data_IF_170219129005
#
_entry.id   IF_170219129005
#
_cell.length_a   1.000
_cell.length_b   1.000
_cell.length_c   1.000
_cell.angle_alpha   90.00
_cell.angle_beta   90.00
_cell.angle_gamma   90.00
#
_symmetry.space_group_name_H-M   'P 1'
#
loop_
_entity.id
_entity.type
_entity.pdbx_description
1 polymer ?
#
# COMPACT_ATOMS: atom_id res chain seq x y z
N UNK A 1 -21.13 42.27 46.29
CA UNK A 1 -20.22 42.26 47.40
C UNK A 1 -20.23 43.65 48.57
N UNK A 2 -20.95 42.88 50.03
CA UNK A 2 -21.05 44.07 50.51
C UNK A 2 -19.94 44.62 51.12
N UNK A 3 -18.61 43.41 50.87
CA UNK A 3 -17.33 43.87 51.65
C UNK A 3 -16.88 45.26 50.91
N UNK A 4 -17.31 45.10 49.21
CA UNK A 4 -16.69 46.07 48.82
C UNK A 4 -17.05 47.40 49.05
N UNK A 5 -18.35 47.17 49.33
CA UNK A 5 -19.02 48.43 49.25
C UNK A 5 -18.71 49.11 50.93
N UNK A 6 -18.22 48.47 51.89
CA UNK A 6 -18.05 49.13 53.09
C UNK A 6 -16.08 49.12 53.08
N UNK A 7 -15.37 49.23 52.03
CA UNK A 7 -14.17 49.60 51.39
C UNK A 7 -14.11 50.69 51.12
N UNK A 8 -14.93 50.87 49.85
CA UNK A 8 -15.52 52.23 49.71
C UNK A 8 -16.36 53.25 50.25
N UNK A 9 -16.99 53.22 51.13
CA UNK A 9 -17.14 53.58 51.85
C UNK A 9 -15.65 54.03 53.65
N UNK A 10 -15.09 53.65 53.08
CA UNK A 10 -13.70 53.57 54.05
C UNK A 10 -14.21 53.11 55.53
N UNK A 11 -15.29 52.48 55.65
CA UNK A 11 -15.45 51.85 56.59
C UNK A 11 -14.99 50.30 57.28
N UNK A 12 -13.91 50.18 56.07
CA UNK A 12 -12.89 49.02 56.86
C UNK A 12 -11.71 49.31 55.61
N UNK A 13 -10.74 49.20 56.34
CA UNK A 13 -9.62 49.59 55.85
C UNK A 13 -8.99 47.67 55.93
N UNK A 14 -8.66 47.76 54.29
CA UNK A 14 -7.65 46.76 53.58
C UNK A 14 -6.60 46.79 53.57
N UNK A 15 -5.40 46.56 54.80
CA UNK A 15 -3.93 46.15 54.60
C UNK A 15 -3.96 44.91 54.81
N UNK A 16 -3.49 44.52 53.30
CA UNK A 16 -2.69 43.67 53.35
C UNK A 16 -1.39 43.33 52.42
N UNK A 17 -1.19 44.43 51.42
CA UNK A 17 -0.40 45.00 50.50
C UNK A 17 0.63 45.78 50.54
N UNK A 18 0.88 46.23 52.13
CA UNK A 18 1.50 47.42 52.56
C UNK A 18 2.23 46.86 53.39
N UNK A 19 3.49 45.84 52.64
CA UNK A 19 4.98 45.64 52.95
C UNK A 19 5.38 45.73 52.25
N UNK A 20 7.11 45.57 52.39
CA UNK A 20 8.09 46.41 52.05
C UNK A 20 8.49 46.17 50.53
N UNK A 21 8.05 44.57 50.49
CA UNK A 21 8.25 43.63 49.40
C UNK A 21 7.21 43.83 47.90
N UNK A 22 5.83 44.13 48.46
CA UNK A 22 4.63 44.23 47.77
C UNK A 22 5.15 46.06 46.76
N UNK A 23 5.29 46.91 47.94
CA UNK A 23 5.62 48.22 47.70
C UNK A 23 7.03 48.35 46.77
N UNK A 24 8.18 47.71 46.56
CA UNK A 24 9.23 47.56 45.77
C UNK A 24 8.67 46.80 44.71
N UNK A 25 7.99 46.01 44.75
CA UNK A 25 7.98 45.05 42.99
C UNK A 25 6.72 44.76 42.96
N UNK A 26 5.55 45.49 43.22
CA UNK A 26 3.92 45.53 43.23
C UNK A 26 3.33 44.17 43.33
N UNK A 27 2.07 44.22 42.82
CA UNK A 27 0.84 43.12 43.76
C UNK A 27 1.76 41.38 43.01
N UNK A 28 1.37 40.67 43.81
CA UNK A 28 1.67 39.20 43.15
C UNK A 28 0.47 38.72 42.56
N UNK A 29 0.81 37.80 41.34
CA UNK A 29 0.10 37.02 40.53
C UNK A 29 -0.04 35.83 41.14
N UNK A 30 -1.79 35.49 41.14
CA UNK A 30 -1.76 33.79 41.42
C UNK A 30 -0.77 33.35 40.50
N UNK A 31 -0.34 32.05 41.21
CA UNK A 31 0.18 30.90 40.04
C UNK A 31 1.81 31.22 39.64
N UNK A 32 2.38 32.72 40.00
CA UNK A 32 3.77 33.13 39.59
C UNK A 32 4.18 33.11 40.35
N UNK A 33 5.44 32.43 40.76
CA UNK A 33 6.18 32.44 42.13
C UNK A 33 7.56 33.57 41.06
N UNK A 34 7.49 34.18 41.85
CA UNK A 34 8.84 35.13 42.18
C UNK A 34 10.15 34.83 41.84
N UNK A 35 10.49 34.44 40.89
CA UNK A 35 12.45 33.75 40.83
C UNK A 35 12.94 34.91 40.33
N UNK A 36 14.25 34.86 40.84
CA UNK A 36 15.07 35.76 39.99
C UNK A 36 15.94 34.54 39.20
N UNK A 37 15.68 35.22 37.42
CA UNK A 37 16.07 34.55 36.19
C UNK A 37 14.85 34.32 35.33
N UNK A 38 15.08 33.66 33.86
CA UNK A 38 14.16 33.63 33.29
C UNK A 38 13.52 32.00 33.17
N UNK A 39 12.07 32.09 33.83
CA UNK A 39 11.93 30.55 33.92
C UNK A 39 12.10 29.09 33.61
N UNK A 40 13.20 28.98 34.41
CA UNK A 40 13.93 27.50 34.06
C UNK A 40 12.89 26.50 33.88
N UNK A 41 12.15 25.51 33.00
CA UNK A 41 11.01 24.51 33.07
C UNK A 41 11.57 23.43 33.92
N UNK A 42 10.88 22.65 34.51
CA UNK A 42 11.66 21.38 34.97
C UNK A 42 11.96 20.49 33.98
N UNK A 43 11.85 20.46 32.97
CA UNK A 43 12.17 19.38 32.16
C UNK A 43 13.78 20.03 32.05
N UNK A 44 14.00 21.21 31.45
CA UNK A 44 15.35 21.78 31.73
C UNK A 44 16.21 21.62 33.24
N UNK A 45 15.74 21.30 34.18
CA UNK A 45 16.09 21.50 35.69
C UNK A 45 16.59 19.51 35.67
N UNK A 46 15.75 19.54 35.25
CA UNK A 46 15.92 17.65 35.33
C UNK A 46 16.14 16.84 34.15
N UNK A 47 16.76 17.65 32.99
CA UNK A 47 17.32 17.01 31.66
C UNK A 47 16.39 15.95 30.97
N UNK A 48 14.91 16.28 31.18
CA UNK A 48 14.00 15.08 31.25
C UNK A 48 14.24 15.03 29.08
N UNK A 49 14.27 13.84 28.70
CA UNK A 49 13.98 13.77 27.67
C UNK A 49 12.35 14.50 26.83
N UNK A 50 12.40 14.60 25.45
CA UNK A 50 11.83 15.25 24.91
C UNK A 50 10.71 14.45 24.42
N UNK A 51 9.37 14.40 25.05
CA UNK A 51 8.35 13.20 24.59
C UNK A 51 8.11 13.18 22.96
N UNK A 52 8.64 11.90 22.42
CA UNK A 52 7.94 11.88 21.09
C UNK A 52 6.84 11.74 20.95
N UNK A 53 6.30 13.11 20.58
CA UNK A 53 4.86 12.68 19.91
C UNK A 53 4.42 11.85 19.11
N UNK A 54 4.14 10.78 18.96
CA UNK A 54 3.09 9.87 18.28
C UNK A 54 2.22 10.25 18.30
N UNK A 55 1.55 10.75 17.38
CA UNK A 55 -0.42 11.11 17.08
C UNK A 55 -0.64 10.31 16.94
N UNK A 56 -2.04 10.31 17.65
CA UNK A 56 -3.23 9.05 17.24
C UNK A 56 -3.27 8.54 15.77
N UNK A 57 -3.47 9.90 14.92
CA UNK A 57 -4.31 9.76 13.56
C UNK A 57 -2.38 9.10 13.00
N UNK A 58 -1.17 9.29 13.42
CA UNK A 58 -0.01 8.29 12.74
C UNK A 58 -0.44 7.12 13.54
N UNK A 59 -1.07 6.87 14.25
CA UNK A 59 -1.01 4.76 14.77
C UNK A 59 -2.52 4.68 14.29
N UNK A 60 -3.38 5.29 14.21
CA UNK A 60 -3.98 4.75 12.93
C UNK A 60 -3.98 4.87 11.46
N UNK A 61 -2.92 5.48 10.86
CA UNK A 61 -2.95 5.48 9.94
C UNK A 61 -1.75 3.90 9.50
N UNK A 62 -1.00 3.85 10.68
CA UNK A 62 -0.45 2.26 10.51
C UNK A 62 -1.05 1.36 10.88
N UNK A 63 -2.48 1.35 11.48
CA UNK A 63 -3.26 -0.31 11.73
C UNK A 63 -3.89 0.03 10.39
N UNK A 64 -4.36 0.76 9.04
CA UNK A 64 -5.23 1.18 8.11
C UNK A 64 -4.10 0.39 7.09
N UNK A 65 -2.77 0.92 7.09
CA UNK A 65 -1.61 0.39 6.11
C UNK A 65 -1.86 -1.24 6.63
N UNK A 66 -1.12 -1.42 7.60
CA UNK A 66 -1.53 -2.63 8.01
C UNK A 66 -2.70 -3.85 7.87
N UNK A 67 -4.25 -3.38 7.84
CA UNK A 67 -5.20 -4.11 7.33
C UNK A 67 -4.93 -4.07 5.86
N UNK A 68 -5.10 -2.88 4.87
CA UNK A 68 -4.93 -3.00 3.95
C UNK A 68 -4.25 -3.63 3.37
N UNK A 69 -2.76 -4.10 3.64
CA UNK A 69 -2.19 -4.84 3.08
C UNK A 69 -2.02 -6.43 3.61
N UNK A 70 -2.78 -6.74 4.82
CA UNK A 70 -3.49 -7.92 5.09
C UNK A 70 -4.20 -8.09 4.24
N UNK A 71 -5.21 -7.44 3.62
CA UNK A 71 -6.32 -7.73 2.58
C UNK A 71 -5.79 -7.97 1.51
N UNK A 72 -5.25 -7.28 0.99
CA UNK A 72 -4.52 -7.35 -0.09
C UNK A 72 -3.84 -8.76 -0.63
N UNK A 73 -2.99 -8.94 0.34
CA UNK A 73 -2.58 -10.31 0.78
C UNK A 73 -3.33 -11.53 0.45
N UNK A 74 -4.48 -11.70 1.17
CA UNK A 74 -5.39 -12.56 1.31
C UNK A 74 -6.25 -12.78 -0.43
N UNK A 75 -6.47 -11.89 -0.60
CA UNK A 75 -7.33 -11.68 -2.56
C UNK A 75 -6.30 -12.31 -3.01
N UNK A 76 -4.63 -11.86 -3.29
CA UNK A 76 -3.59 -12.69 -4.12
C UNK A 76 -3.65 -13.73 -3.54
N UNK A 77 -3.67 -14.57 -2.18
CA UNK A 77 -3.43 -15.71 -2.19
C UNK A 77 -4.86 -16.31 -2.52
N UNK A 78 -5.95 -16.22 -2.71
CA UNK A 78 -7.02 -16.78 -3.29
C UNK A 78 -7.08 -17.12 -4.73
N UNK A 79 -6.63 -15.73 -5.46
CA UNK A 79 -6.65 -15.95 -6.91
C UNK A 79 -5.14 -16.58 -7.13
N UNK A 80 -4.47 -17.18 -6.81
CA UNK A 80 -3.46 -17.76 -6.85
C UNK A 80 -3.48 -18.65 -6.94
N UNK A 81 -4.48 -19.33 -5.68
CA UNK A 81 -4.94 -20.97 -5.60
C UNK A 81 -6.03 -21.02 -6.68
N UNK A 82 -6.90 -20.17 -6.45
CA UNK A 82 -7.80 -20.28 -7.68
C UNK A 82 -7.30 -20.88 -9.38
N UNK A 83 -6.09 -19.96 -9.73
CA UNK A 83 -5.24 -19.83 -10.82
C UNK A 83 -4.80 -21.62 -10.85
N UNK A 84 -3.95 -21.84 -9.59
CA UNK A 84 -3.54 -23.61 -9.81
C UNK A 84 -4.65 -24.27 -9.58
N UNK A 85 -6.11 -24.08 -9.18
CA UNK A 85 -7.14 -25.21 -9.27
C UNK A 85 -7.49 -25.62 -10.96
N UNK A 86 -7.49 -24.52 -11.71
CA UNK A 86 -8.17 -24.51 -12.52
C UNK A 86 -7.31 -24.35 -13.26
N UNK A 87 -5.89 -24.40 -13.50
CA UNK A 87 -4.25 -25.18 -14.25
C UNK A 87 -4.15 -26.59 -13.73
N UNK A 88 -4.59 -27.36 -12.67
CA UNK A 88 -5.10 -28.48 -12.08
C UNK A 88 -6.20 -29.32 -13.24
N UNK A 89 -6.73 -28.32 -13.16
CA UNK A 89 -8.22 -28.91 -13.41
C UNK A 89 -8.11 -29.34 -15.41
N UNK A 90 -7.69 -28.27 -15.74
CA UNK A 90 -7.34 -28.11 -17.42
C UNK A 90 -6.32 -29.41 -17.70
N UNK A 91 -4.93 -29.36 -16.82
CA UNK A 91 -4.20 -30.10 -17.03
C UNK A 91 -4.78 -31.57 -16.89
N UNK A 92 -5.67 -32.02 -16.00
CA UNK A 92 -6.68 -32.84 -15.73
C UNK A 92 -6.77 -33.54 -17.21
N UNK A 93 -7.32 -32.91 -17.64
CA UNK A 93 -8.72 -32.68 -18.89
C UNK A 93 -7.23 -33.33 -20.38
N UNK A 94 -6.25 -32.88 -19.95
CA UNK A 94 -5.36 -32.78 -21.57
C UNK A 94 -4.68 -34.05 -20.71
N UNK A 95 -4.28 -34.23 -19.68
CA UNK A 95 -3.68 -35.79 -19.33
C UNK A 95 -4.78 -37.16 -19.66
N UNK A 96 -5.96 -36.56 -19.37
CA UNK A 96 -7.51 -37.79 -19.66
C UNK A 96 -7.34 -38.20 -21.29
N UNK A 97 -7.45 -36.94 -21.80
CA UNK A 97 -7.09 -36.68 -23.32
C UNK A 97 -5.67 -37.85 -23.86
N UNK A 98 -5.03 -37.57 -23.42
CA UNK A 98 -3.42 -38.14 -23.55
C UNK A 98 -3.78 -39.59 -23.30
N UNK A 99 -4.05 -40.43 -22.25
CA UNK A 99 -4.50 -41.75 -22.07
C UNK A 99 -5.40 -42.51 -22.71
N UNK A 100 -6.41 -41.38 -23.04
CA UNK A 100 -7.69 -41.96 -23.69
C UNK A 100 -6.94 -41.95 -25.35
N UNK A 101 -5.82 -41.41 -26.03
CA UNK A 101 -5.53 -41.43 -27.14
C UNK A 101 -4.38 -42.80 -27.09
N UNK A 102 -3.64 -42.58 -26.10
CA UNK A 102 -2.72 -44.35 -26.08
C UNK A 102 -3.58 -45.41 -25.91
N UNK A 103 -4.12 -45.41 -24.89
CA UNK A 103 -5.45 -46.74 -25.37
C UNK A 103 -6.01 -47.30 -26.25
N UNK A 104 -6.18 -46.18 -27.63
CA UNK A 104 -6.66 -46.83 -28.77
C UNK A 104 -5.56 -46.68 -29.06
N UNK A 105 -4.21 -46.20 -29.56
CA UNK A 105 -2.79 -46.74 -30.06
C UNK A 105 -2.63 -48.33 -29.85
N UNK A 106 -2.74 -49.05 -28.72
CA UNK A 106 -2.62 -49.75 -27.99
C UNK A 106 -3.23 -50.81 -28.45
N UNK A 107 -4.43 -50.45 -28.61
CA UNK A 107 -5.38 -51.49 -29.27
C UNK A 107 -5.00 -51.81 -30.80
N UNK A 108 -4.69 -50.70 -31.60
CA UNK A 108 -4.04 -51.08 -32.96
C UNK A 108 -2.99 -51.19 -33.52
N UNK A 109 -1.85 -51.30 -32.63
CA UNK A 109 -0.65 -51.26 -32.84
C UNK A 109 0.06 -52.69 -32.09
N UNK A 110 -0.30 -53.65 -32.20
CA UNK A 110 0.50 -54.77 -31.29
C UNK A 110 1.79 -54.03 -30.89
N UNK A 111 2.70 -54.60 -29.41
CA UNK A 111 3.61 -54.12 -28.63
C UNK A 111 4.12 -52.46 -28.71
N UNK A 112 3.01 -51.71 -28.70
CA UNK A 112 2.80 -50.44 -28.52
C UNK A 112 4.14 -50.01 -27.14
N UNK A 113 4.17 -49.34 -26.88
CA UNK A 113 5.43 -48.70 -25.98
C UNK A 113 5.00 -47.24 -25.78
N UNK A 114 4.35 -46.48 -24.71
CA UNK A 114 4.26 -45.32 -24.61
C UNK A 114 5.68 -44.60 -24.28
N UNK A 115 6.39 -45.22 -23.50
CA UNK A 115 7.67 -44.86 -23.54
C UNK A 115 8.45 -44.06 -25.07
N UNK A 116 8.16 -44.75 -25.95
CA UNK A 116 8.66 -44.60 -27.42
C UNK A 116 8.05 -42.89 -28.03
N UNK A 117 7.09 -42.60 -27.28
CA UNK A 117 6.64 -41.21 -27.62
C UNK A 117 7.08 -39.97 -26.69
N UNK A 118 8.01 -40.49 -26.08
CA UNK A 118 9.06 -39.76 -25.50
C UNK A 118 9.58 -38.67 -26.57
N UNK A 119 9.20 -37.56 -27.19
CA UNK A 119 10.09 -36.38 -27.73
C UNK A 119 10.86 -36.20 -26.80
N UNK A 120 12.63 -37.06 -27.49
CA UNK A 120 13.45 -36.41 -26.74
C UNK A 120 13.47 -35.15 -27.76
N UNK A 121 13.71 -33.91 -27.02
CA UNK A 121 13.75 -32.39 -27.37
C UNK A 121 14.75 -32.20 -27.70
N UNK A 122 15.75 -33.28 -28.57
CA UNK A 122 16.92 -33.41 -29.42
C UNK A 122 16.52 -32.65 -30.63
N UNK A 123 16.63 -31.54 -31.13
CA UNK A 123 16.81 -31.08 -32.28
C UNK A 123 15.98 -31.25 -33.55
N UNK A 124 15.03 -30.50 -33.75
CA UNK A 124 14.23 -30.49 -34.57
C UNK A 124 15.16 -30.69 -36.66
N UNK A 125 14.33 -31.42 -37.15
CA UNK A 125 14.65 -32.44 -38.46
C UNK A 125 15.18 -30.81 -39.02
N UNK A 126 16.66 -30.79 -39.69
CA UNK A 126 16.96 -29.66 -40.38
C UNK A 126 16.19 -30.37 -41.69
N UNK A 127 15.26 -29.08 -41.96
CA UNK A 127 15.05 -28.63 -43.36
C UNK A 127 16.27 -28.82 -44.53
N UNK A 128 16.37 -29.80 -45.60
CA UNK A 128 17.40 -28.87 -46.72
C UNK A 128 17.08 -28.04 -47.39
N UNK A 129 16.29 -27.20 -47.44
CA UNK A 129 16.36 -26.40 -48.06
C UNK A 129 16.67 -25.27 -46.89
N UNK A 130 17.86 -24.27 -46.54
CA UNK A 130 18.54 -23.52 -45.85
C UNK A 130 19.65 -23.15 -46.90
N UNK A 131 19.91 -22.77 -48.76
CA UNK A 131 20.82 -22.11 -49.06
C UNK A 131 20.74 -20.74 -49.26
N UNK A 132 21.70 -20.23 -48.45
CA UNK A 132 21.94 -18.93 -48.60
C UNK A 132 21.57 -17.96 -47.87
N UNK A 133 22.02 -17.65 -46.79
CA UNK A 133 22.22 -16.73 -46.00
C UNK A 133 23.51 -16.88 -44.92
N UNK A 134 24.43 -16.86 -44.96
CA UNK A 134 25.55 -17.16 -44.36
C UNK A 134 26.06 -15.87 -43.67
N UNK A 135 26.31 -14.95 -42.02
CA UNK A 135 26.66 -14.33 -41.75
C UNK A 135 27.57 -15.25 -40.41
N UNK A 136 28.56 -15.68 -40.87
CA UNK A 136 29.85 -16.69 -39.73
C UNK A 136 30.60 -15.82 -39.03
N UNK A 137 30.69 -16.28 -37.32
CA UNK A 137 31.19 -15.79 -36.43
C UNK A 137 30.92 -16.44 -35.51
N UNK A 138 31.46 -17.57 -34.63
CA UNK A 138 31.72 -18.47 -33.49
C UNK A 138 32.42 -17.30 -32.53
N UNK A 139 31.91 -17.62 -31.05
CA UNK A 139 32.71 -18.77 -30.26
C UNK A 139 31.76 -18.54 -28.96
N UNK A 140 31.84 -19.77 -28.27
CA UNK A 140 31.39 -19.62 -27.25
C UNK A 140 31.91 -19.03 -26.02
N UNK A 141 31.31 -18.12 -25.28
CA UNK A 141 31.57 -17.74 -23.83
C UNK A 141 30.48 -17.68 -23.10
N UNK A 142 30.42 -18.21 -22.28
CA UNK A 142 29.74 -17.94 -21.04
C UNK A 142 29.15 -16.62 -20.54
N UNK A 143 27.80 -16.54 -21.03
CA UNK A 143 27.29 -14.63 -19.85
C UNK A 143 25.92 -14.87 -19.65
N UNK A 144 26.22 -15.27 -18.26
CA UNK A 144 24.84 -14.66 -17.69
C UNK A 144 23.65 -13.49 -18.00
N UNK A 145 22.64 -14.90 -17.82
CA UNK A 145 21.02 -13.88 -17.88
C UNK A 145 20.89 -13.22 -16.90
N UNK A 146 21.61 -12.08 -17.42
CA UNK A 146 20.91 -10.83 -16.68
C UNK A 146 19.57 -10.80 -17.41
N UNK A 147 18.49 -10.78 -16.46
CA UNK A 147 16.81 -10.09 -16.60
C UNK A 147 16.75 -8.52 -17.17
N UNK A 148 16.51 -8.61 -18.70
CA UNK A 148 16.46 -7.72 -19.54
C UNK A 148 15.01 -7.78 -20.07
N UNK A 149 13.93 -7.31 -18.77
CA UNK A 149 12.81 -7.27 -19.17
C UNK A 149 12.71 -5.95 -18.16
N UNK A 150 13.15 -5.10 -18.42
CA UNK A 150 12.93 -3.55 -18.70
C UNK A 150 12.61 -2.53 -19.81
N UNK A 151 11.24 -3.07 -20.27
CA UNK A 151 10.28 -1.67 -20.96
C UNK A 151 9.01 -2.00 -21.62
N UNK A 152 8.95 -3.11 -21.17
CA UNK A 152 7.24 -3.33 -22.05
C UNK A 152 5.92 -3.27 -20.67
N UNK A 153 6.03 -2.80 -19.54
CA UNK A 153 5.68 -2.59 -18.56
C UNK A 153 4.69 -1.00 -18.22
N UNK A 154 4.60 -0.30 -18.99
CA UNK A 154 4.32 0.73 -19.78
C UNK A 154 2.88 1.78 -20.17
N UNK A 155 2.86 0.43 -21.32
CA UNK A 155 1.74 1.02 -22.62
C UNK A 155 0.27 0.45 -22.25
N UNK A 156 0.27 -0.72 -21.29
CA UNK A 156 -0.63 -1.51 -20.97
C UNK A 156 -1.29 -0.72 -19.85
N UNK A 157 -0.68 -0.22 -18.75
CA UNK A 157 -1.60 0.63 -18.10
C UNK A 157 -2.04 1.74 -18.20
N UNK A 158 -1.50 2.24 -19.26
CA UNK A 158 -2.06 3.55 -19.37
C UNK A 158 -3.82 3.61 -20.78
N UNK A 159 -3.63 2.71 -21.30
CA UNK A 159 -4.68 1.83 -21.77
C UNK A 159 -6.25 1.72 -20.81
N UNK A 160 -6.15 0.10 -19.99
CA UNK A 160 -6.43 0.56 -18.77
C UNK A 160 -6.75 1.57 -18.21
N UNK A 161 -6.33 2.07 -17.64
CA UNK A 161 -6.00 3.60 -16.61
C UNK A 161 -6.92 4.87 -17.56
N UNK A 162 -6.88 4.96 -18.91
CA UNK A 162 -7.76 5.74 -19.62
C UNK A 162 -9.00 5.00 -20.04
N UNK A 163 -9.24 3.89 -20.05
CA UNK A 163 -10.71 3.07 -20.23
C UNK A 163 -11.67 3.05 -18.99
N UNK A 164 -10.97 3.12 -18.20
CA UNK A 164 -11.59 3.01 -16.40
C UNK A 164 -11.98 4.22 -16.10
N UNK A 165 -11.24 5.73 -16.48
CA UNK A 165 -11.84 6.85 -15.95
C UNK A 165 -12.73 7.31 -17.44
N UNK A 166 -13.09 7.00 -18.11
CA UNK A 166 -13.78 6.83 -18.89
C UNK A 166 -15.20 6.39 -19.01
N UNK A 167 -15.56 5.54 -18.25
CA UNK A 167 -16.86 4.90 -17.45
C UNK A 167 -17.05 5.94 -16.34
N UNK A 168 -15.86 6.09 -15.53
CA UNK A 168 -16.35 7.05 -14.88
C UNK A 168 -17.07 8.45 -14.63
N UNK A 169 -16.58 9.01 -15.83
CA UNK A 169 -17.19 10.11 -16.21
C UNK A 169 -18.16 10.22 -16.99
N UNK A 170 -18.64 8.55 -17.41
CA UNK A 170 -19.80 8.73 -18.16
C UNK A 170 -21.05 7.95 -17.16
N UNK A 171 -20.43 7.48 -15.98
CA UNK A 171 -20.99 7.65 -14.74
C UNK A 171 -22.01 8.73 -13.92
N UNK A 172 -21.37 9.44 -13.99
CA UNK A 172 -21.33 11.06 -13.31
C UNK A 172 -21.84 11.83 -13.81
N UNK A 173 -21.40 11.71 -15.50
CA UNK A 173 -22.69 12.27 -16.58
C UNK A 173 -23.81 11.71 -16.66
N UNK A 174 -24.50 10.43 -16.44
CA UNK A 174 -25.73 9.99 -16.36
C UNK A 174 -26.22 10.54 -14.14
N UNK A 175 -25.33 10.66 -13.58
CA UNK A 175 -26.17 10.82 -11.85
C UNK A 175 -26.48 12.13 -11.86
N UNK A 176 -25.46 13.13 -12.74
CA UNK A 176 -26.41 14.54 -13.22
C UNK A 176 -27.32 14.38 -13.58
N UNK A 177 -27.11 14.01 -14.95
CA UNK A 177 -28.72 14.13 -15.67
C UNK A 177 -30.01 13.64 -15.14
N UNK A 178 -30.21 12.45 -14.03
CA UNK A 178 -30.93 12.04 -13.28
C UNK A 178 -31.80 12.75 -11.81
N UNK A 179 -30.40 14.07 -11.66
CA UNK A 179 -30.60 14.64 -10.69
C UNK A 179 -31.09 15.71 -11.07
N UNK A 180 -31.41 16.35 -12.15
CA UNK A 180 -31.62 17.26 -13.05
C UNK A 180 -33.14 17.59 -13.54
N UNK A 181 -33.51 16.17 -13.76
CA UNK A 181 -35.31 15.53 -13.94
C UNK A 181 -36.08 15.62 -12.66
N UNK A 182 -35.20 15.55 -11.88
CA UNK A 182 -36.08 15.29 -10.29
C UNK A 182 -35.88 16.64 -9.01
N UNK A 183 -35.40 17.64 -10.06
CA UNK A 183 -35.13 19.33 -8.96
C UNK A 183 -36.61 19.90 -9.65
N UNK A 184 -37.87 19.65 -10.06
CA UNK A 184 -38.56 20.46 -10.79
C UNK A 184 -39.87 19.88 -10.10
N UNK A 185 -40.35 19.97 -8.99
CA UNK A 185 -41.66 20.05 -8.31
C UNK A 185 -42.00 20.56 -7.20
#
# INVERSE_FOLDING_TARGET
DELQKQVSEGKVSVYGSNDVLTMALGPEHPGRLRGVGAGISPRQYFNLPKPQRVSFDDRLKESLKVLLEEETKKMEAKAREEALRMEARTKQLVEAEREHFLSQLSQLIPNFDPSMLKTRISQSPKNPMSDKASCSGGDVRSLHFEDDNAKNGKHQQEEEKEEEKRDEEKEEEKEKEDEEKHGDK
#
